data_IF_599067551666
#
_entry.id   IF_599067551666
#
_cell.length_a   1.000
_cell.length_b   1.000
_cell.length_c   1.000
_cell.angle_alpha   90.00
_cell.angle_beta   90.00
_cell.angle_gamma   90.00
#
_symmetry.space_group_name_H-M   'P 1'
#
loop_
_entity.id
_entity.type
_entity.pdbx_description
1 polymer ?
#
# COMPACT_ATOMS: atom_id res chain seq x y z
N UNK A 1 34.24 6.00 23.74
CA UNK A 1 32.68 5.49 24.64
C UNK A 1 32.94 4.21 24.37
N UNK A 2 33.47 3.58 25.56
CA UNK A 2 33.01 1.62 25.69
C UNK A 2 31.93 1.85 25.45
N UNK A 3 30.95 1.26 24.64
CA UNK A 3 29.43 0.76 24.96
C UNK A 3 29.57 -1.00 24.96
N UNK A 4 28.97 -1.02 26.48
CA UNK A 4 29.00 -2.09 26.42
C UNK A 4 27.87 -3.15 26.76
N UNK A 5 26.47 -3.28 27.07
CA UNK A 5 25.37 -4.32 26.36
C UNK A 5 25.15 -3.35 25.27
N UNK A 6 25.03 -2.09 25.31
CA UNK A 6 24.11 -0.73 24.62
C UNK A 6 22.92 -0.84 24.67
N UNK A 7 22.14 -1.19 25.77
CA UNK A 7 21.00 -0.91 26.07
C UNK A 7 20.57 0.43 26.90
N UNK A 8 21.88 0.83 27.15
CA UNK A 8 21.85 2.26 28.09
C UNK A 8 21.98 3.37 27.00
N UNK A 9 22.31 3.37 25.80
CA UNK A 9 22.64 3.78 24.66
C UNK A 9 21.69 3.58 24.04
N UNK A 10 21.14 5.14 23.49
CA UNK A 10 20.62 5.54 22.45
C UNK A 10 20.52 5.79 21.09
N UNK A 11 20.57 4.46 20.39
CA UNK A 11 20.86 4.41 18.88
C UNK A 11 20.80 6.42 17.92
N UNK A 12 19.87 6.73 18.06
CA UNK A 12 20.16 8.29 17.19
C UNK A 12 20.79 9.60 18.17
N UNK A 13 20.34 9.67 18.84
CA UNK A 13 21.07 10.85 20.15
C UNK A 13 21.77 10.41 20.92
N UNK A 14 22.60 9.23 20.52
CA UNK A 14 24.10 9.67 21.84
C UNK A 14 24.83 9.25 20.63
N UNK A 15 26.33 9.58 21.40
CA UNK A 15 27.70 10.06 21.04
C UNK A 15 28.23 8.34 20.77
N UNK A 16 27.82 7.77 20.19
CA UNK A 16 28.55 6.45 19.85
C UNK A 16 29.42 6.11 18.59
N UNK A 17 28.76 6.86 17.53
CA UNK A 17 29.05 6.40 16.46
C UNK A 17 30.44 7.77 15.67
N UNK A 18 31.51 7.51 15.63
CA UNK A 18 32.59 8.22 15.22
C UNK A 18 32.39 10.15 14.23
N UNK A 19 31.10 9.88 13.76
CA UNK A 19 30.47 10.47 12.67
C UNK A 19 29.53 11.63 13.72
N UNK A 20 29.66 11.82 15.06
CA UNK A 20 28.66 12.20 15.96
C UNK A 20 27.49 11.26 16.14
N UNK A 21 25.86 12.11 16.35
CA UNK A 21 24.84 11.49 16.81
C UNK A 21 23.78 11.66 15.21
N UNK A 22 23.80 10.41 14.78
CA UNK A 22 23.03 10.17 13.60
C UNK A 22 22.23 10.91 13.67
N UNK A 23 21.11 11.02 14.42
CA UNK A 23 19.96 12.19 14.49
C UNK A 23 20.17 13.63 13.39
N UNK A 24 21.63 14.13 13.94
CA UNK A 24 22.26 15.32 13.56
C UNK A 24 22.59 15.26 12.07
N UNK A 25 23.46 13.94 11.74
CA UNK A 25 23.92 13.81 10.43
C UNK A 25 22.60 13.61 9.44
N UNK A 26 21.79 12.43 9.60
CA UNK A 26 20.21 11.94 9.04
C UNK A 26 18.97 12.89 9.37
N UNK A 27 18.76 13.65 10.38
CA UNK A 27 18.06 14.20 10.65
C UNK A 27 16.70 13.52 11.00
N UNK A 28 15.13 13.79 11.31
CA UNK A 28 14.46 13.15 11.47
C UNK A 28 13.51 11.98 10.30
N UNK A 29 13.95 12.74 9.04
CA UNK A 29 13.73 12.07 7.80
C UNK A 29 14.48 10.55 7.84
N UNK A 30 15.66 10.62 8.44
CA UNK A 30 16.44 9.54 8.51
C UNK A 30 15.71 8.58 9.38
N UNK A 31 15.40 8.96 10.80
CA UNK A 31 14.23 8.08 11.85
C UNK A 31 13.16 7.52 10.46
N UNK A 32 12.44 8.00 9.71
CA UNK A 32 11.44 7.21 8.61
C UNK A 32 11.77 6.14 7.42
N UNK A 33 13.63 7.00 7.37
CA UNK A 33 13.68 6.50 6.11
C UNK A 33 14.16 5.00 6.44
N UNK A 34 15.00 5.05 7.31
CA UNK A 34 15.57 3.39 8.42
C UNK A 34 14.50 2.22 8.79
N UNK A 35 13.55 3.03 9.29
CA UNK A 35 12.31 2.70 10.08
C UNK A 35 12.71 1.93 11.41
N UNK A 36 14.04 2.32 12.29
CA UNK A 36 14.07 2.39 13.62
C UNK A 36 13.47 3.33 14.26
N UNK A 37 12.90 3.10 15.71
CA UNK A 37 12.41 3.69 16.14
C UNK A 37 13.28 4.73 16.86
N UNK A 38 12.79 5.84 17.34
CA UNK A 38 13.19 7.18 17.86
C UNK A 38 14.11 7.09 18.96
N UNK A 39 13.32 6.42 19.90
CA UNK A 39 14.37 5.87 21.25
C UNK A 39 15.03 4.27 21.54
N UNK A 40 15.03 3.88 19.92
CA UNK A 40 15.40 3.11 19.71
C UNK A 40 16.97 2.81 20.43
N UNK A 41 17.55 1.71 21.30
CA UNK A 41 18.70 1.56 22.08
C UNK A 41 19.47 0.76 21.43
N UNK A 42 21.18 1.12 21.50
CA UNK A 42 21.78 0.45 20.49
C UNK A 42 21.79 -0.97 20.05
N UNK A 43 21.30 -1.52 21.89
CA UNK A 43 21.40 -3.18 22.20
C UNK A 43 19.82 -3.50 21.48
N UNK A 44 18.82 -2.89 21.04
CA UNK A 44 17.67 -3.41 20.09
C UNK A 44 17.86 -3.13 18.61
N UNK A 45 19.10 -2.57 18.30
CA UNK A 45 19.38 -2.41 16.82
C UNK A 45 20.83 -3.59 16.40
N UNK A 46 21.73 -3.87 17.92
CA UNK A 46 22.89 -4.28 18.20
C UNK A 46 22.79 -5.71 17.59
N UNK A 47 21.98 -6.37 17.46
CA UNK A 47 21.84 -8.05 16.60
C UNK A 47 22.09 -7.84 15.43
N UNK A 48 22.55 -6.28 14.99
CA UNK A 48 23.63 -5.94 13.66
C UNK A 48 24.95 -5.88 14.08
N UNK A 49 25.52 -5.42 15.31
CA UNK A 49 26.68 -5.19 15.24
C UNK A 49 27.96 -6.30 16.46
N UNK A 50 28.04 -6.79 15.81
CA UNK A 50 29.54 -8.19 17.01
C UNK A 50 30.38 -7.28 17.28
N UNK A 51 29.96 -7.12 18.47
CA UNK A 51 31.30 -6.91 19.16
C UNK A 51 32.18 -8.32 20.06
N UNK A 52 33.15 -8.72 18.51
CA UNK A 52 34.10 -9.24 19.24
C UNK A 52 34.43 -10.39 17.97
N UNK A 53 36.30 -10.55 18.00
CA UNK A 53 37.25 -10.86 16.70
C UNK A 53 38.40 -11.05 17.57
N UNK A 54 38.67 -11.63 18.34
CA UNK A 54 40.33 -12.16 18.69
C UNK A 54 41.04 -10.61 18.86
N UNK A 55 40.89 -9.69 19.75
CA UNK A 55 42.11 -8.98 20.50
C UNK A 55 41.82 -7.75 20.17
N UNK A 56 40.88 -7.19 19.23
CA UNK A 56 40.51 -5.62 19.17
C UNK A 56 39.34 -5.49 19.01
N UNK A 57 39.15 -5.16 20.20
CA UNK A 57 37.35 -4.40 20.13
C UNK A 57 37.11 -3.29 19.23
N UNK A 58 36.66 -4.33 18.12
CA UNK A 58 36.59 -2.92 16.73
C UNK A 58 34.80 -3.43 16.38
N UNK A 59 33.89 -1.78 16.72
CA UNK A 59 32.30 -2.15 16.61
C UNK A 59 32.68 -2.59 14.63
N UNK A 60 31.86 -3.62 14.37
CA UNK A 60 31.53 -4.04 13.06
C UNK A 60 29.90 -4.24 12.67
N UNK A 61 29.72 -3.94 11.73
CA UNK A 61 28.36 -3.65 10.69
C UNK A 61 28.39 -5.13 10.18
N UNK A 62 27.20 -5.84 10.82
CA UNK A 62 26.21 -7.23 10.13
C UNK A 62 26.05 -6.60 8.51
N UNK A 63 26.76 -7.01 8.08
CA UNK A 63 26.02 -7.19 6.04
C UNK A 63 25.66 -8.69 5.51
N UNK A 64 24.60 -9.53 6.20
CA UNK A 64 24.46 -10.55 5.61
C UNK A 64 24.78 -11.45 6.81
N UNK A 65 24.80 -12.82 6.05
CA UNK A 65 24.57 -13.96 7.58
C UNK A 65 26.33 -13.54 8.40
N UNK A 66 27.06 -13.73 7.34
CA UNK A 66 28.23 -13.62 8.00
C UNK A 66 29.71 -12.73 7.28
N UNK A 67 29.23 -11.61 6.89
CA UNK A 67 29.85 -10.57 6.63
C UNK A 67 29.63 -9.29 7.61
N UNK A 68 31.19 -8.94 7.87
CA UNK A 68 31.00 -7.42 8.80
C UNK A 68 32.16 -6.27 8.52
N UNK A 69 31.48 -5.06 8.25
CA UNK A 69 32.54 -4.35 7.77
C UNK A 69 32.50 -2.98 8.95
N UNK A 70 33.57 -1.98 8.43
CA UNK A 70 33.64 -1.45 9.35
C UNK A 70 32.34 0.26 9.39
N UNK A 71 31.74 -0.15 7.66
CA UNK A 71 31.52 1.09 7.54
C UNK A 71 29.84 0.66 7.24
N UNK A 72 29.14 2.07 8.06
CA UNK A 72 27.91 2.18 8.26
C UNK A 72 26.90 1.89 6.38
N UNK A 73 26.01 0.85 6.77
CA UNK A 73 25.16 0.85 5.31
C UNK A 73 23.89 0.57 5.74
N UNK A 74 22.90 2.21 5.60
CA UNK A 74 21.72 2.00 5.60
C UNK A 74 20.55 0.69 4.91
N UNK A 75 20.96 0.81 3.82
CA UNK A 75 20.19 -0.34 2.79
C UNK A 75 20.56 -1.90 3.56
N UNK A 76 22.00 -2.29 4.21
CA UNK A 76 22.35 -3.43 4.51
C UNK A 76 21.52 -3.77 6.18
N UNK A 77 21.53 -2.73 6.85
CA UNK A 77 21.20 -2.50 8.21
C UNK A 77 19.82 -2.81 8.11
N UNK A 78 19.00 -2.17 6.88
CA UNK A 78 17.32 -2.16 6.48
C UNK A 78 17.28 -3.65 6.14
N UNK A 79 18.17 -4.50 5.43
CA UNK A 79 17.65 -5.54 5.22
C UNK A 79 17.80 -6.61 6.15
N UNK A 80 19.06 -6.57 7.37
CA UNK A 80 19.19 -7.21 8.00
C UNK A 80 17.74 -7.34 9.43
N UNK A 81 17.48 -6.13 9.34
CA UNK A 81 16.16 -5.39 10.37
C UNK A 81 15.23 -6.15 9.99
N UNK A 82 14.80 -6.07 8.73
CA UNK A 82 13.19 -6.68 7.96
C UNK A 82 12.91 -8.02 8.36
N UNK A 83 11.88 -8.49 8.74
CA UNK A 83 11.16 -9.44 8.42
C UNK A 83 11.12 -10.27 7.27
N UNK A 84 11.66 -11.04 6.26
CA UNK A 84 11.46 -11.62 5.07
C UNK A 84 9.92 -11.97 5.09
N UNK A 85 9.49 -11.78 4.84
CA UNK A 85 8.07 -12.32 4.32
C UNK A 85 8.21 -12.98 2.53
N UNK A 86 6.91 -13.87 3.01
CA UNK A 86 7.03 -14.83 1.52
C UNK A 86 6.01 -13.28 0.45
N UNK A 87 6.42 -13.33 -0.82
CA UNK A 87 6.67 -12.46 -1.24
C UNK A 87 4.93 -12.81 -1.99
N UNK A 88 3.92 -12.42 -1.71
CA UNK A 88 2.89 -12.05 -2.29
C UNK A 88 2.29 -11.52 -3.39
N UNK A 89 1.66 -12.44 -4.22
CA UNK A 89 1.15 -12.10 -5.37
C UNK A 89 0.64 -11.14 -5.97
N UNK A 90 -0.57 -10.02 -4.61
CA UNK A 90 -1.15 -9.42 -4.84
C UNK A 90 -0.75 -7.70 -5.03
N UNK A 91 0.78 -8.28 -4.24
CA UNK A 91 2.29 -6.98 -4.93
C UNK A 91 1.72 -6.03 -5.82
N UNK A 92 1.76 -6.83 -7.27
CA UNK A 92 1.48 -5.97 -8.42
C UNK A 92 0.35 -5.22 -8.37
N UNK A 93 -0.11 -5.23 -7.73
CA UNK A 93 -2.01 -4.88 -7.76
C UNK A 93 -0.97 -3.25 -6.99
N UNK A 94 -0.64 -3.25 -5.94
CA UNK A 94 -0.33 -1.55 -5.66
C UNK A 94 0.85 -0.82 -6.37
N UNK A 95 2.31 -1.99 -6.29
CA UNK A 95 3.32 -1.23 -6.36
C UNK A 95 3.49 -1.32 -8.15
N UNK A 96 2.96 -0.13 -9.33
CA UNK A 96 3.10 -0.09 -10.32
C UNK A 96 3.41 1.51 -10.80
N UNK A 97 4.34 1.60 -11.65
CA UNK A 97 4.76 2.79 -12.29
C UNK A 97 3.48 4.08 -12.45
N UNK A 98 2.33 3.75 -12.58
CA UNK A 98 1.26 4.44 -13.43
C UNK A 98 0.04 4.56 -11.72
N UNK A 99 0.41 3.74 -10.67
CA UNK A 99 -0.42 3.97 -9.45
C UNK A 99 -0.37 5.01 -9.02
N UNK A 100 -1.19 5.70 -8.01
CA UNK A 100 -1.64 6.89 -7.36
C UNK A 100 -1.56 6.31 -6.09
N UNK A 101 -0.70 6.95 -4.62
CA UNK A 101 -0.03 6.57 -4.11
C UNK A 101 -1.15 6.72 -2.62
N UNK A 102 -2.06 7.63 -3.15
CA UNK A 102 -3.53 7.52 -1.99
C UNK A 102 -4.64 6.57 -2.64
N UNK A 103 -4.52 6.14 -3.68
CA UNK A 103 -5.57 5.16 -3.92
C UNK A 103 -4.80 3.61 -3.63
N UNK A 104 -3.21 3.68 -3.83
CA UNK A 104 -2.74 2.59 -3.37
C UNK A 104 -2.83 2.10 -1.85
N UNK A 105 -2.54 3.10 -1.26
CA UNK A 105 -2.81 2.97 0.54
C UNK A 105 -3.60 2.59 0.79
N UNK A 106 -5.21 3.32 0.35
CA UNK A 106 -6.71 2.62 0.94
C UNK A 106 -6.83 1.04 0.21
N UNK A 107 -6.55 0.79 -0.74
CA UNK A 107 -6.42 -0.27 -1.62
C UNK A 107 -5.81 -1.00 -0.80
N UNK A 108 -4.45 -0.86 -0.48
CA UNK A 108 -3.88 -2.04 0.56
C UNK A 108 -4.37 -2.26 1.81
N UNK A 109 -5.07 -1.58 2.52
CA UNK A 109 -5.43 -1.54 3.57
C UNK A 109 -6.92 -2.69 3.59
N UNK A 110 -7.68 -2.31 1.92
CA UNK A 110 -8.47 -3.45 1.98
C UNK A 110 -8.26 -5.15 1.62
N UNK A 111 -6.99 -4.79 1.01
CA UNK A 111 -6.95 -5.94 0.90
C UNK A 111 -6.15 -7.58 1.99
N UNK A 112 -5.65 -6.43 3.14
CA UNK A 112 -5.00 -6.60 5.03
C UNK A 112 -6.54 -6.35 5.58
N UNK A 113 -7.86 -6.53 5.10
CA UNK A 113 -9.24 -6.10 5.77
C UNK A 113 -8.83 -5.33 6.89
N UNK A 114 -8.19 -4.17 7.37
CA UNK A 114 -7.93 -3.48 8.01
C UNK A 114 -9.01 -2.06 7.94
N UNK A 115 -9.68 -2.26 6.98
CA UNK A 115 -10.76 -0.63 7.08
C UNK A 115 -11.71 -0.71 8.61
N UNK A 116 -12.23 -0.14 8.77
CA UNK A 116 -13.26 0.06 10.11
C UNK A 116 -14.99 -0.11 9.33
N UNK A 117 -14.79 -1.45 9.25
CA UNK A 117 -15.93 -2.25 8.31
C UNK A 117 -17.17 -2.46 9.85
N UNK A 118 -18.59 -2.62 9.43
CA UNK A 118 -19.71 -3.17 10.48
C UNK A 118 -19.06 -4.67 11.59
N UNK A 119 -18.66 -5.33 10.45
CA UNK A 119 -17.55 -6.23 11.28
C UNK A 119 -16.90 -6.01 11.91
N UNK A 120 -16.12 -5.33 12.22
CA UNK A 120 -14.64 -5.09 13.24
C UNK A 120 -15.43 -4.08 14.32
N UNK A 121 -16.29 -2.90 14.00
CA UNK A 121 -16.85 -2.36 14.92
C UNK A 121 -17.18 -2.99 15.66
N UNK A 122 -18.34 -4.40 15.03
CA UNK A 122 -18.85 -5.27 16.09
C UNK A 122 -17.75 -5.88 17.30
N UNK A 123 -16.75 -5.63 17.46
CA UNK A 123 -15.81 -6.29 18.67
C UNK A 123 -15.79 -5.30 19.62
N UNK A 124 -16.61 -3.86 19.22
CA UNK A 124 -16.29 -3.02 20.13
C UNK A 124 -17.93 -2.64 20.49
N UNK A 125 -18.97 -3.64 20.55
CA UNK A 125 -20.27 -3.78 20.58
C UNK A 125 -20.71 -2.59 19.57
N UNK A 126 -20.65 -1.96 18.48
CA UNK A 126 -21.13 -0.98 17.34
C UNK A 126 -21.66 -2.26 16.03
N UNK A 127 -23.10 -2.25 16.55
CA UNK A 127 -23.77 -3.09 15.43
C UNK A 127 -24.08 -2.27 14.33
N UNK A 128 -23.67 -2.28 12.47
CA UNK A 128 -23.82 -1.12 11.65
C UNK A 128 -24.14 -2.01 10.54
N UNK A 129 -25.11 -1.66 9.36
CA UNK A 129 -25.22 -2.36 8.61
C UNK A 129 -24.74 -0.97 7.34
N UNK A 130 -24.71 -1.84 6.25
CA UNK A 130 -23.98 -0.99 5.03
C UNK A 130 -24.81 0.29 4.80
N UNK A 131 -24.18 1.18 4.69
CA UNK A 131 -25.26 2.32 4.52
C UNK A 131 -25.19 2.79 2.71
N UNK A 132 -24.39 2.17 2.30
CA UNK A 132 -24.57 2.11 0.50
C UNK A 132 -26.06 1.89 0.17
N UNK A 133 -26.48 0.71 0.72
CA UNK A 133 -27.79 -0.61 0.50
C UNK A 133 -28.56 -0.38 1.53
N UNK A 134 -28.34 -0.33 2.65
CA UNK A 134 -29.44 -0.25 3.80
C UNK A 134 -29.17 -1.77 4.42
N UNK A 135 -29.04 -3.15 3.84
CA UNK A 135 -29.09 -4.32 4.18
C UNK A 135 -27.57 -4.56 4.72
N UNK A 136 -27.86 -6.00 5.82
CA UNK A 136 -26.78 -6.69 6.12
C UNK A 136 -25.81 -6.39 7.22
N UNK A 137 -24.88 -6.80 7.90
CA UNK A 137 -23.84 -6.22 8.53
C UNK A 137 -22.84 -5.85 7.30
N UNK A 138 -22.06 -4.80 7.57
CA UNK A 138 -20.91 -4.09 6.33
C UNK A 138 -19.73 -4.69 6.55
N UNK A 139 -19.73 -6.21 5.48
CA UNK A 139 -18.06 -6.57 5.52
C UNK A 139 -17.49 -5.93 4.33
N UNK A 140 -16.19 -6.00 4.07
CA UNK A 140 -14.93 -5.84 3.42
C UNK A 140 -16.20 -6.68 1.62
N UNK A 141 -16.19 -7.52 1.49
CA UNK A 141 -16.15 -8.32 0.71
C UNK A 141 -18.17 -7.97 0.37
N UNK A 142 -18.70 -7.66 1.03
CA UNK A 142 -20.38 -6.92 0.88
C UNK A 142 -20.02 -5.35 0.07
N UNK A 143 -19.72 -4.60 0.96
CA UNK A 143 -18.61 -3.25 0.98
C UNK A 143 -18.32 -3.28 -0.66
N UNK A 144 -17.20 -3.95 -1.12
CA UNK A 144 -16.69 -3.56 -2.65
C UNK A 144 -17.62 -4.47 -3.62
N UNK A 145 -17.84 -5.71 -3.31
CA UNK A 145 -18.38 -6.39 -4.60
C UNK A 145 -19.59 -7.28 -4.67
N UNK A 146 -19.95 -7.64 -3.21
CA UNK A 146 -21.48 -8.31 -2.85
C UNK A 146 -22.42 -7.14 -3.08
N UNK A 147 -22.63 -5.68 -2.57
CA UNK A 147 -23.31 -4.81 -2.27
C UNK A 147 -23.98 -4.70 -3.67
N UNK A 148 -25.60 -4.55 -4.04
CA UNK A 148 -25.80 -3.91 -5.12
C UNK A 148 -25.25 -2.60 -5.77
N UNK A 149 -25.12 -1.86 -4.59
CA UNK A 149 -24.54 -0.30 -5.10
C UNK A 149 -23.65 -0.55 -5.57
N UNK A 150 -22.26 -1.32 -5.16
CA UNK A 150 -20.97 -0.99 -5.39
C UNK A 150 -20.49 -1.81 -6.20
N UNK A 151 -21.24 -3.43 -6.79
CA UNK A 151 -21.38 -3.97 -7.56
C UNK A 151 -21.50 -3.38 -9.28
N UNK A 152 -22.80 -2.75 -9.02
CA UNK A 152 -23.34 -1.64 -10.29
C UNK A 152 -22.32 -0.89 -10.49
N UNK A 153 -21.96 -0.05 -9.74
CA UNK A 153 -20.86 0.68 -9.87
C UNK A 153 -20.05 0.09 -10.66
N UNK A 154 -18.85 -1.08 -10.40
CA UNK A 154 -17.73 -1.62 -10.42
C UNK A 154 -18.02 -2.52 -11.49
N UNK A 155 -19.21 -2.52 -12.46
CA UNK A 155 -19.57 -3.05 -13.73
C UNK A 155 -19.38 -1.76 -14.68
N UNK A 156 -19.89 -0.86 -14.11
CA UNK A 156 -20.06 0.75 -15.28
C UNK A 156 -18.58 0.90 -15.24
N UNK A 157 -17.98 0.66 -14.00
CA UNK A 157 -16.32 1.25 -14.58
C UNK A 157 -15.63 0.78 -15.37
N UNK A 158 -15.57 -1.08 -14.92
CA UNK A 158 -14.65 -1.89 -15.58
C UNK A 158 -15.56 -1.84 -17.02
N UNK A 159 -16.51 -1.52 -17.67
CA UNK A 159 -16.96 -1.90 -18.87
C UNK A 159 -16.59 -2.98 -19.36
N UNK A 160 -16.47 -2.88 -20.40
CA UNK A 160 -15.45 -3.99 -21.59
C UNK A 160 -14.25 -4.46 -21.70
N UNK A 161 -13.78 -3.78 -20.25
CA UNK A 161 -12.06 -4.16 -19.91
C UNK A 161 -12.51 -5.63 -19.39
N UNK A 162 -13.26 -6.14 -19.02
CA UNK A 162 -13.72 -7.64 -18.67
C UNK A 162 -14.80 -8.24 -18.97
N UNK A 163 -14.67 -9.27 -19.73
CA UNK A 163 -15.71 -10.30 -20.53
C UNK A 163 -15.61 -11.71 -20.26
N UNK A 164 -15.81 -12.19 -19.82
CA UNK A 164 -17.60 -12.09 -19.24
C UNK A 164 -17.18 -10.91 -17.81
N UNK A 165 -18.43 -10.69 -17.65
CA UNK A 165 -18.62 -9.73 -16.33
C UNK A 165 -18.07 -10.76 -15.07
N UNK A 166 -17.02 -9.27 -14.54
CA UNK A 166 -16.36 -10.29 -13.37
C UNK A 166 -17.62 -10.57 -12.14
N UNK A 167 -17.70 -12.21 -11.75
CA UNK A 167 -18.58 -13.07 -10.32
C UNK A 167 -17.88 -11.62 -9.04
N UNK A 168 -19.58 -11.46 -8.20
CA UNK A 168 -19.36 -10.70 -7.53
C UNK A 168 -18.45 -11.21 -6.08
N UNK A 169 -17.14 -12.75 -6.29
CA UNK A 169 -16.11 -12.47 -5.23
C UNK A 169 -15.43 -11.94 -5.24
N UNK A 170 -14.85 -11.81 -4.32
CA UNK A 170 -13.87 -10.79 -4.01
C UNK A 170 -12.13 -11.15 -5.08
N UNK A 171 -11.71 -13.20 -4.04
CA UNK A 171 -11.13 -13.52 -4.71
C UNK A 171 -10.48 -14.05 -5.84
N UNK A 172 -12.18 -13.94 -6.73
CA UNK A 172 -11.68 -14.12 -8.18
C UNK A 172 -11.35 -13.14 -8.86
N UNK A 173 -11.90 -11.55 -8.41
CA UNK A 173 -12.13 -10.33 -8.71
C UNK A 173 -10.45 -10.41 -8.75
N UNK A 174 -9.62 -10.84 -7.68
CA UNK A 174 -8.78 -10.48 -7.64
C UNK A 174 -7.78 -10.89 -8.53
N UNK A 175 -8.20 -12.07 -9.08
CA UNK A 175 -7.74 -13.14 -9.11
C UNK A 175 -7.56 -12.82 -11.28
N UNK A 176 -8.28 -12.11 -11.03
CA UNK A 176 -8.70 -11.65 -13.15
C UNK A 176 -8.33 -10.71 -13.10
N UNK A 177 -7.96 -9.88 -12.05
CA UNK A 177 -7.31 -8.35 -12.64
C UNK A 177 -5.42 -8.63 -12.35
N UNK A 178 -5.11 -9.43 -11.60
CA UNK A 178 -3.96 -10.15 -11.80
C UNK A 178 -3.46 -11.34 -12.81
N UNK A 179 -4.19 -11.41 -13.11
CA UNK A 179 -4.50 -12.55 -14.79
C UNK A 179 -3.13 -11.96 -15.38
N UNK A 180 -2.05 -12.68 -16.12
CA UNK A 180 -1.31 -12.49 -16.94
C UNK A 180 -2.21 -13.06 -18.85
N UNK A 181 -3.53 -12.86 -18.31
CA UNK A 181 -4.15 -13.18 -20.05
C UNK A 181 -4.55 -11.61 -20.81
N UNK A 182 -4.24 -10.79 -19.85
CA UNK A 182 -4.05 -9.24 -20.23
C UNK A 182 -2.58 -8.72 -20.56
N UNK A 183 -3.30 -7.89 -21.69
CA UNK A 183 -2.09 -6.99 -22.58
C UNK A 183 -1.80 -6.05 -21.46
N UNK A 184 -0.76 -5.55 -21.65
CA UNK A 184 0.12 -4.52 -21.00
C UNK A 184 -0.64 -2.94 -20.63
N UNK A 185 -1.47 -2.72 -21.16
CA UNK A 185 -2.23 -1.36 -21.41
C UNK A 185 -3.83 -2.14 -20.78
N UNK A 186 -4.20 -3.04 -21.04
CA UNK A 186 -5.81 -3.52 -20.24
C UNK A 186 -5.13 -3.99 -18.72
N UNK A 187 -4.24 -4.28 -18.39
CA UNK A 187 -3.69 -4.91 -16.98
C UNK A 187 -3.64 -3.43 -15.99
N UNK A 188 -3.03 -2.75 -16.91
CA UNK A 188 -2.35 -0.77 -16.34
C UNK A 188 -4.11 -0.33 -16.40
N UNK A 189 -5.29 -0.19 -16.78
CA UNK A 189 -6.23 0.53 -16.97
C UNK A 189 -7.02 -0.44 -15.66
N UNK A 190 -6.90 -1.96 -15.38
CA UNK A 190 -7.51 -2.85 -14.51
C UNK A 190 -7.18 -2.73 -13.41
N UNK A 191 -6.31 -2.05 -13.57
CA UNK A 191 -5.60 -1.39 -11.50
C UNK A 191 -5.80 -0.71 -11.65
N UNK A 192 -5.62 0.50 -12.43
CA UNK A 192 -6.06 2.01 -12.10
C UNK A 192 -7.61 1.54 -11.41
N UNK A 193 -8.33 1.56 -12.47
CA UNK A 193 -9.79 1.36 -12.43
C UNK A 193 -10.68 0.37 -10.88
N UNK A 194 -9.65 -0.51 -10.84
CA UNK A 194 -9.81 -1.22 -8.91
C UNK A 194 -9.38 -0.16 -8.47
N UNK A 195 -8.49 0.38 -7.86
CA UNK A 195 -7.77 1.13 -6.91
C UNK A 195 -8.64 2.93 -6.89
N UNK A 196 -8.72 2.92 -8.22
CA UNK A 196 -10.04 4.53 -7.95
C UNK A 196 -11.28 3.79 -7.43
N UNK A 197 -11.71 2.76 -8.03
CA UNK A 197 -13.25 2.50 -7.73
C UNK A 197 -13.31 2.28 -6.16
N UNK A 198 -12.34 1.50 -5.61
CA UNK A 198 -12.15 0.96 -4.07
C UNK A 198 -11.67 2.35 -2.95
N UNK A 199 -11.49 3.19 -3.70
CA UNK A 199 -10.85 4.63 -3.02
C UNK A 199 -12.11 5.52 -2.99
N UNK A 200 -13.23 5.36 -4.37
CA UNK A 200 -14.37 6.41 -4.09
C UNK A 200 -15.33 5.50 -3.47
N UNK A 201 -15.54 4.34 -3.74
CA UNK A 201 -16.56 3.94 -2.33
C UNK A 201 -16.23 3.89 -1.34
N UNK A 202 -15.15 3.67 -0.71
CA UNK A 202 -14.95 4.17 0.64
C UNK A 202 -14.72 5.19 1.56
N UNK A 203 -14.83 6.32 0.64
CA UNK A 203 -15.19 8.09 0.67
C UNK A 203 -16.67 7.65 0.64
N UNK A 204 -17.34 7.53 -0.44
CA UNK A 204 -18.68 7.57 -0.35
C UNK A 204 -19.22 7.30 0.92
N UNK A 205 -19.28 5.69 1.11
CA UNK A 205 -19.37 5.05 2.09
C UNK A 205 -19.41 6.10 3.53
N UNK A 206 -18.20 7.12 4.05
CA UNK A 206 -17.90 7.72 4.78
C UNK A 206 -18.51 8.75 4.70
N UNK A 207 -18.56 9.33 3.80
CA UNK A 207 -19.45 10.63 3.19
C UNK A 207 -20.85 10.45 3.74
N UNK A 208 -21.33 9.23 3.40
CA UNK A 208 -22.50 8.71 4.04
C UNK A 208 -22.90 8.52 5.49
N UNK A 209 -21.94 8.29 6.27
CA UNK A 209 -21.82 7.96 7.78
C UNK A 209 -22.04 9.16 8.19
N UNK A 210 -21.35 9.92 7.82
CA UNK A 210 -21.09 11.70 8.71
C UNK A 210 -21.73 12.65 8.16
N UNK A 211 -22.40 12.65 7.15
CA UNK A 211 -23.09 13.50 6.25
C UNK A 211 -24.21 13.57 6.26
N UNK A 212 -24.82 11.87 6.02
CA UNK A 212 -26.25 11.63 5.17
C UNK A 212 -26.42 11.95 3.97
N UNK A 213 -25.36 12.40 2.91
CA UNK A 213 -25.45 12.88 1.64
C UNK A 213 -25.52 11.40 0.57
N UNK A 214 -26.01 11.25 -0.05
CA UNK A 214 -26.00 9.93 -0.66
C UNK A 214 -25.82 10.40 -2.16
N UNK A 215 -25.11 9.71 -3.18
CA UNK A 215 -25.10 9.93 -4.15
C UNK A 215 -25.05 9.00 -5.07
N UNK A 216 -26.39 8.94 -5.92
CA UNK A 216 -26.73 8.13 -7.15
C UNK A 216 -25.38 7.12 -7.57
N UNK A 217 -25.35 5.76 -7.79
CA UNK A 217 -23.74 5.02 -8.72
C UNK A 217 -23.75 5.49 -9.73
N UNK A 218 -23.95 6.23 -10.66
CA UNK A 218 -24.09 6.83 -11.75
C UNK A 218 -23.17 7.62 -11.91
N UNK A 219 -23.36 8.57 -10.37
CA UNK A 219 -22.61 9.91 -10.48
C UNK A 219 -21.00 9.59 -10.17
N UNK A 220 -21.15 9.03 -9.20
CA UNK A 220 -20.06 8.19 -9.05
C UNK A 220 -19.13 7.46 -9.64
N UNK A 221 -19.66 6.83 -10.68
CA UNK A 221 -19.08 6.28 -11.93
C UNK A 221 -18.29 7.49 -13.02
N UNK A 222 -19.44 7.95 -13.17
CA UNK A 222 -18.87 9.08 -14.24
C UNK A 222 -17.52 10.03 -13.09
N UNK A 223 -17.67 10.58 -11.99
CA UNK A 223 -15.95 11.04 -10.93
C UNK A 223 -15.40 9.89 -10.97
N UNK A 224 -15.16 8.79 -11.01
CA UNK A 224 -14.48 7.40 -11.50
C UNK A 224 -13.75 7.79 -12.51
N UNK A 225 -14.81 7.49 -13.66
CA UNK A 225 -13.83 7.75 -14.95
C UNK A 225 -13.36 9.00 -15.55
N UNK A 226 -13.79 10.01 -14.42
CA UNK A 226 -13.42 11.52 -15.15
C UNK A 226 -11.79 11.49 -14.10
N UNK A 227 -11.56 10.80 -13.42
CA UNK A 227 -10.50 10.38 -11.99
C UNK A 227 -9.13 9.91 -12.99
N UNK A 228 -9.89 8.38 -13.29
CA UNK A 228 -8.82 7.46 -14.10
C UNK A 228 -8.36 8.30 -15.44
N UNK A 229 -9.43 9.13 -16.48
CA UNK A 229 -8.30 9.77 -17.23
C UNK A 229 -7.66 10.86 -17.16
N UNK A 230 -8.23 11.86 -15.90
CA UNK A 230 -7.38 12.55 -15.42
C UNK A 230 -6.40 12.40 -15.21
N UNK A 231 -6.01 11.00 -14.28
CA UNK A 231 -4.75 10.90 -14.47
C UNK A 231 -3.94 10.06 -15.40
N UNK A 232 -4.63 9.09 -16.49
CA UNK A 232 -3.69 8.97 -17.63
C UNK A 232 -3.46 10.40 -18.59
N UNK A 233 -3.89 11.15 -18.70
CA UNK A 233 -3.48 12.61 -19.61
C UNK A 233 -2.27 13.09 -18.43
N UNK A 234 -2.43 13.16 -16.82
CA UNK A 234 -1.34 13.47 -15.80
C UNK A 234 -0.04 12.77 -16.30
N UNK A 235 0.25 11.28 -16.98
CA UNK A 235 1.27 10.29 -16.50
C UNK A 235 2.27 10.63 -17.88
N UNK A 236 1.62 12.10 -18.61
CA UNK A 236 1.99 12.20 -19.78
C UNK A 236 3.13 11.12 -21.21
N UNK A 237 1.54 9.74 -20.65
CA UNK A 237 1.27 8.98 -22.22
C UNK A 237 1.79 8.91 -23.44
N UNK A 238 1.73 9.75 -24.33
CA UNK A 238 2.07 10.12 -25.39
C UNK A 238 3.46 10.26 -25.54
N UNK A 239 4.17 10.54 -24.47
CA UNK A 239 5.87 10.63 -24.82
C UNK A 239 6.21 8.81 -24.49
N UNK A 240 6.05 8.21 -24.10
CA UNK A 240 6.36 7.33 -23.83
C UNK A 240 5.63 5.64 -24.92
N UNK A 241 6.28 5.29 -25.27
CA UNK A 241 6.23 4.48 -26.74
C UNK A 241 5.24 3.07 -25.96
N UNK A 242 5.83 2.68 -24.79
CA UNK A 242 4.91 1.61 -24.05
C UNK A 242 3.47 2.04 -23.59
N UNK A 243 3.26 3.12 -23.90
CA UNK A 243 1.85 3.39 -23.12
C UNK A 243 1.20 4.33 -24.21
N UNK A 244 1.61 4.37 -25.69
CA UNK A 244 0.41 4.75 -26.27
C UNK A 244 -0.42 3.98 -26.78
N UNK A 245 -1.68 5.08 -27.08
CA UNK A 245 -2.93 4.25 -26.90
C UNK A 245 -3.55 3.92 -26.16
N UNK A 246 -3.19 4.12 -25.01
CA UNK A 246 -3.28 4.23 -22.95
C UNK A 246 -5.18 4.64 -22.71
N UNK A 247 -5.18 6.01 -23.40
CA UNK A 247 -6.48 6.49 -23.60
C UNK A 247 -7.24 5.96 -24.35
N UNK A 248 -6.71 5.52 -25.33
CA UNK A 248 -7.85 4.99 -26.87
C UNK A 248 -8.60 3.65 -25.67
N UNK A 249 -7.76 3.16 -25.79
CA UNK A 249 -7.72 1.93 -24.50
C UNK A 249 -9.06 2.34 -23.65
N UNK A 250 -8.82 2.97 -23.04
CA UNK A 250 -9.59 3.66 -22.24
C UNK A 250 -11.17 4.15 -22.58
N UNK A 251 -10.97 4.70 -23.79
CA UNK A 251 -11.96 4.87 -24.73
C UNK A 251 -13.17 4.43 -24.78
N UNK A 252 -12.50 3.25 -25.73
CA UNK A 252 -13.02 1.64 -26.13
C UNK A 252 -13.77 0.69 -24.93
N UNK A 253 -13.57 0.66 -24.01
CA UNK A 253 -14.01 0.05 -22.65
C UNK A 253 -15.27 0.79 -22.11
N UNK A 254 -15.20 2.25 -22.44
CA UNK A 254 -16.25 3.08 -21.62
C UNK A 254 -17.59 3.29 -22.66
N UNK A 255 -17.69 2.62 -24.00
CA UNK A 255 -18.32 2.92 -24.87
C UNK A 255 -19.50 2.12 -24.68
#
# INVERSE_FOLDING_TARGET
>A
MEIHSGNSVGFWTDLWHPIGRLIEVIGERGIQKLGIVRNAKIADVLFLLVLRHNGNNAVLWKRGEDEYKKEFSAYNTRDTIRSRHTKVSWFKLFWFKQGVRRFEFITWLVIKDRLSTGVRTRAWGIRQGCPLWGETEESREHLFFACPYTYGLWLQVIGSLLRPAPLHDWAKILATILSTVHDRLTSILLRLAFQVTIYYIWRERNERRHTQKTRPAHQLGKLIDKTIRKHILSTRYHEKRGLEGLMQHCFSAHI
#
